data_IF_576475885525
#
_entry.id   IF_576475885525
#
_cell.length_a   1.000
_cell.length_b   1.000
_cell.length_c   1.000
_cell.angle_alpha   90.00
_cell.angle_beta   90.00
_cell.angle_gamma   90.00
#
_symmetry.space_group_name_H-M   'P 1'
#
loop_
_entity.id
_entity.type
_entity.pdbx_description
1 polymer ?
#
# COMPACT_ATOMS: atom_id res chain seq x y z
N UNK A 1 25.02 56.65 21.53
CA UNK A 1 24.84 54.98 21.77
C UNK A 1 22.84 54.81 22.17
N UNK A 2 22.38 55.31 20.84
CA UNK A 2 21.07 55.08 20.76
C UNK A 2 20.40 54.08 19.26
N UNK A 3 21.65 53.19 18.16
CA UNK A 3 21.21 52.49 17.48
C UNK A 3 21.47 51.61 17.31
N UNK A 4 22.02 50.71 18.56
CA UNK A 4 22.50 49.28 18.27
C UNK A 4 21.29 48.65 19.37
N UNK A 5 20.69 48.87 19.93
CA UNK A 5 19.31 48.34 20.25
C UNK A 5 18.41 47.95 19.74
N UNK A 6 17.93 49.19 18.73
CA UNK A 6 16.86 48.92 17.63
C UNK A 6 17.08 47.77 16.44
N UNK A 7 18.44 47.48 16.02
CA UNK A 7 18.98 46.81 15.39
C UNK A 7 18.95 45.40 15.40
N UNK A 8 19.60 45.30 16.97
CA UNK A 8 19.10 43.87 17.58
C UNK A 8 17.85 42.92 17.59
N UNK A 9 16.83 44.11 18.21
CA UNK A 9 15.32 44.00 18.07
C UNK A 9 15.08 43.78 16.60
N UNK A 10 15.20 44.18 15.48
CA UNK A 10 14.67 43.97 14.42
C UNK A 10 15.26 42.97 14.15
N UNK A 11 16.07 42.37 14.23
CA UNK A 11 16.63 40.88 13.23
C UNK A 11 16.05 39.90 14.14
N UNK A 12 15.95 39.85 15.36
CA UNK A 12 15.10 38.78 16.44
C UNK A 12 13.70 38.77 15.82
N UNK A 13 13.20 40.13 15.82
CA UNK A 13 11.56 40.54 15.25
C UNK A 13 11.61 39.21 13.30
N UNK A 14 12.43 39.56 12.91
CA UNK A 14 12.78 39.02 11.14
C UNK A 14 13.00 37.14 11.67
N UNK A 15 13.52 37.04 12.50
CA UNK A 15 13.71 35.72 12.75
C UNK A 15 12.71 34.62 13.26
N UNK A 16 12.19 35.20 14.38
CA UNK A 16 10.70 34.84 14.96
C UNK A 16 9.62 35.00 14.06
N UNK A 17 9.76 35.82 12.80
CA UNK A 17 8.54 35.64 11.62
C UNK A 17 8.82 34.54 10.87
N UNK A 18 10.52 34.27 10.21
CA UNK A 18 10.28 33.20 9.60
C UNK A 18 10.56 31.89 10.31
N UNK A 19 10.80 32.12 11.98
CA UNK A 19 10.46 30.81 12.20
C UNK A 19 9.21 30.29 12.66
N UNK A 20 8.25 31.39 12.95
CA UNK A 20 6.96 30.99 13.50
C UNK A 20 6.09 30.32 12.42
N UNK A 21 5.96 30.94 10.89
CA UNK A 21 5.49 30.18 9.90
C UNK A 21 5.58 28.55 9.55
N UNK A 22 6.97 27.72 10.24
CA UNK A 22 6.99 26.78 9.67
C UNK A 22 6.62 26.14 10.53
N UNK A 23 6.28 26.35 11.56
CA UNK A 23 5.40 25.33 12.99
C UNK A 23 4.02 25.17 13.11
N UNK A 24 3.23 26.13 12.38
CA UNK A 24 1.89 25.96 12.37
C UNK A 24 0.72 25.73 11.47
N UNK A 25 1.81 24.86 10.29
CA UNK A 25 0.60 24.30 8.59
C UNK A 25 0.41 22.69 9.57
N UNK A 26 -0.61 22.67 9.96
CA UNK A 26 -1.16 21.55 10.22
C UNK A 26 -1.69 20.71 8.21
N UNK A 27 -1.30 19.61 8.29
CA UNK A 27 -1.80 19.09 6.81
C UNK A 27 -3.04 19.21 6.19
N UNK A 28 -4.69 19.71 6.77
CA UNK A 28 -5.25 20.02 7.03
C UNK A 28 -4.85 21.41 6.38
N UNK A 29 -4.62 22.31 6.75
CA UNK A 29 -4.02 23.83 5.87
C UNK A 29 -3.35 23.67 4.64
N UNK A 30 -2.41 22.87 4.76
CA UNK A 30 -1.67 22.99 3.31
C UNK A 30 -2.36 22.25 2.43
N UNK A 31 -3.19 21.40 2.19
CA UNK A 31 -4.48 20.64 1.56
C UNK A 31 -5.28 22.18 1.05
N UNK A 32 -5.72 22.78 2.10
CA UNK A 32 -6.62 23.99 1.86
C UNK A 32 -5.83 25.10 0.71
N UNK A 33 -4.61 25.09 0.98
CA UNK A 33 -3.68 26.31 0.29
C UNK A 33 -3.14 25.87 -0.78
N UNK A 34 -2.85 24.77 -1.30
CA UNK A 34 -2.35 23.77 -2.24
C UNK A 34 -1.04 23.85 -2.30
N UNK A 35 -0.49 24.01 -0.80
CA UNK A 35 0.95 24.13 -0.11
C UNK A 35 1.49 22.72 -1.08
N UNK A 36 2.17 22.40 -1.70
CA UNK A 36 3.18 21.36 -2.35
C UNK A 36 4.04 20.65 -0.80
N UNK A 37 3.07 19.80 0.21
CA UNK A 37 3.52 19.44 1.21
C UNK A 37 4.85 18.73 0.74
N UNK A 38 5.92 19.12 0.99
CA UNK A 38 6.94 17.84 0.48
C UNK A 38 7.66 17.08 1.94
N UNK A 39 7.54 15.44 0.91
CA UNK A 39 8.21 14.56 1.63
C UNK A 39 8.92 14.83 2.56
N UNK A 40 8.68 15.44 3.90
CA UNK A 40 9.71 15.46 4.74
C UNK A 40 9.88 13.80 6.07
N UNK A 41 10.68 13.57 6.42
CA UNK A 41 11.76 11.89 6.71
C UNK A 41 10.12 11.70 7.71
N UNK A 42 9.86 12.31 8.73
CA UNK A 42 8.45 12.42 9.37
C UNK A 42 7.21 11.87 8.57
N UNK A 43 6.97 12.35 7.48
CA UNK A 43 5.47 12.67 7.29
C UNK A 43 5.63 10.89 5.99
N UNK A 44 6.95 10.59 5.79
CA UNK A 44 7.23 9.41 4.66
C UNK A 44 7.06 8.52 5.89
N UNK A 45 7.60 8.34 7.17
CA UNK A 45 8.00 7.35 7.94
C UNK A 45 6.34 7.25 8.37
N UNK A 46 5.14 7.83 8.78
CA UNK A 46 3.96 8.03 9.19
C UNK A 46 2.88 7.28 7.42
N UNK A 47 3.44 8.03 7.07
CA UNK A 47 2.58 7.23 5.74
C UNK A 47 2.83 5.85 4.52
N UNK A 48 4.20 5.62 4.86
CA UNK A 48 4.95 4.50 4.91
C UNK A 48 4.25 3.39 6.00
N UNK A 49 3.86 3.40 7.18
CA UNK A 49 3.18 2.91 8.63
C UNK A 49 2.08 2.68 8.33
N UNK A 50 1.17 3.46 7.67
CA UNK A 50 0.10 3.83 7.90
C UNK A 50 -0.35 2.85 6.44
N UNK A 51 0.21 2.82 5.52
CA UNK A 51 -0.14 2.23 4.33
C UNK A 51 0.34 0.37 4.55
N UNK A 52 1.33 0.46 4.87
CA UNK A 52 1.92 -1.21 5.16
C UNK A 52 0.88 -1.60 6.22
N UNK A 53 0.48 -0.72 7.39
CA UNK A 53 -1.19 -1.06 8.18
C UNK A 53 -2.16 -1.65 7.05
N UNK A 54 -2.85 -0.74 6.05
CA UNK A 54 -3.62 -1.00 5.11
C UNK A 54 -3.77 -2.08 4.07
N UNK A 55 -2.04 -2.34 3.77
CA UNK A 55 -1.70 -3.52 2.97
C UNK A 55 -1.89 -5.01 3.89
N UNK A 56 -1.81 -4.62 4.86
CA UNK A 56 -1.80 -6.43 5.71
C UNK A 56 -3.03 -6.62 6.13
N UNK A 57 -3.84 -5.25 6.15
CA UNK A 57 -5.12 -5.83 6.28
C UNK A 57 -6.36 -6.15 4.78
N UNK A 58 -5.35 -5.84 4.26
CA UNK A 58 -5.63 -6.06 2.83
C UNK A 58 -5.65 -7.77 2.19
N UNK A 59 -4.11 -7.75 2.32
CA UNK A 59 -3.76 -8.91 2.44
C UNK A 59 -4.41 -10.25 3.48
N UNK A 60 -4.50 -9.92 4.34
CA UNK A 60 -5.87 -11.02 5.14
C UNK A 60 -7.04 -10.99 4.64
N UNK A 61 -7.65 -9.84 4.50
CA UNK A 61 -9.26 -10.13 3.84
C UNK A 61 -8.93 -10.79 2.61
N UNK A 62 -8.07 -10.41 1.78
CA UNK A 62 -8.27 -10.79 0.18
C UNK A 62 -7.60 -12.70 0.24
N UNK A 63 -6.81 -13.28 1.69
CA UNK A 63 -6.62 -14.05 1.60
C UNK A 63 -7.91 -15.05 2.48
N UNK A 64 -8.66 -14.70 3.51
CA UNK A 64 -9.91 -14.87 4.09
C UNK A 64 -10.96 -15.42 2.63
N UNK A 65 -11.04 -14.18 1.78
CA UNK A 65 -11.88 -14.72 1.08
C UNK A 65 -11.78 -15.84 -0.05
N UNK A 66 -10.28 -15.84 -0.09
CA UNK A 66 -10.16 -17.00 -1.29
C UNK A 66 -10.09 -18.11 -0.57
N UNK A 67 -9.83 -18.34 0.81
CA UNK A 67 -9.45 -19.42 1.47
C UNK A 67 -10.93 -20.39 1.79
N UNK A 68 -11.92 -20.44 1.24
CA UNK A 68 -13.20 -20.61 1.48
C UNK A 68 -13.41 -21.37 -0.08
N UNK A 69 -12.93 -20.58 -1.20
CA UNK A 69 -12.58 -21.49 -2.22
C UNK A 69 -11.75 -22.21 -2.27
N UNK A 70 -10.62 -22.66 -1.65
CA UNK A 70 -9.56 -23.35 -1.24
C UNK A 70 -10.08 -24.74 -0.73
N UNK A 71 -11.00 -24.71 0.41
CA UNK A 71 -11.52 -25.60 0.90
C UNK A 71 -12.64 -26.74 0.16
N UNK A 72 -13.16 -25.79 -0.95
CA UNK A 72 -14.21 -26.82 -1.67
C UNK A 72 -13.59 -28.19 -2.55
N UNK A 73 -11.76 -27.56 -2.58
CA UNK A 73 -11.13 -28.50 -2.76
C UNK A 73 -11.42 -30.31 -2.50
N UNK A 74 -11.59 -30.11 -1.26
CA UNK A 74 -11.03 -31.17 -0.01
C UNK A 74 -12.82 -32.00 0.25
N UNK A 75 -13.53 -31.43 0.35
CA UNK A 75 -14.66 -31.31 0.91
C UNK A 75 -16.30 -32.08 -0.20
N UNK A 76 -17.15 -32.45 0.31
CA UNK A 76 -18.08 -32.71 -0.30
C UNK A 76 -19.06 -31.26 -0.52
N UNK A 77 -18.61 -30.70 -1.56
CA UNK A 77 -19.20 -29.46 -1.98
C UNK A 77 -20.39 -29.66 -2.86
N UNK A 78 -21.11 -28.97 -2.70
CA UNK A 78 -22.36 -29.06 -3.96
C UNK A 78 -21.93 -27.50 -5.06
N UNK A 79 -22.73 -27.61 -6.29
CA UNK A 79 -22.24 -27.29 -7.03
C UNK A 79 -22.85 -25.73 -6.76
N UNK A 80 -23.96 -25.47 -6.18
CA UNK A 80 -24.85 -24.46 -5.33
C UNK A 80 -23.76 -23.62 -4.50
N UNK A 81 -23.39 -24.10 -3.76
CA UNK A 81 -22.39 -24.08 -2.61
C UNK A 81 -21.49 -23.26 -3.17
N UNK A 82 -20.61 -23.85 -4.33
CA UNK A 82 -19.40 -23.57 -4.81
C UNK A 82 -19.61 -22.28 -5.99
N UNK A 83 -20.69 -22.33 -6.31
CA UNK A 83 -21.29 -20.94 -6.88
C UNK A 83 -21.50 -19.84 -6.23
N UNK A 84 -22.36 -20.12 -5.24
CA UNK A 84 -22.90 -18.93 -3.87
C UNK A 84 -20.85 -18.74 -3.31
N UNK A 85 -20.31 -19.27 -3.11
CA UNK A 85 -18.50 -18.70 -2.71
C UNK A 85 -18.16 -17.74 -3.93
N UNK A 86 -18.38 -18.36 -4.98
CA UNK A 86 -17.39 -17.41 -6.39
C UNK A 86 -18.49 -16.10 -6.19
N UNK A 87 -19.47 -16.16 -6.48
CA UNK A 87 -20.28 -14.81 -6.12
C UNK A 87 -20.14 -13.94 -5.13
N UNK A 88 -20.03 -14.62 -3.69
CA UNK A 88 -19.72 -13.90 -2.21
C UNK A 88 -18.20 -13.07 -2.69
N UNK A 89 -17.16 -13.70 -3.45
CA UNK A 89 -15.65 -13.17 -3.53
C UNK A 89 -16.01 -12.24 -4.79
N UNK A 90 -16.66 -12.30 -5.72
CA UNK A 90 -17.03 -11.23 -6.65
C UNK A 90 -17.81 -10.08 -6.45
N UNK A 91 -18.56 -10.02 -5.22
CA UNK A 91 -19.22 -9.22 -4.39
C UNK A 91 -18.10 -8.42 -3.39
N UNK A 92 -17.15 -9.41 -2.69
CA UNK A 92 -16.71 -8.34 -1.69
C UNK A 92 -15.27 -7.90 -2.64
N UNK A 93 -15.10 -8.07 -3.92
CA UNK A 93 -14.04 -7.38 -4.58
C UNK A 93 -14.25 -5.87 -5.21
N UNK A 94 -15.58 -5.53 -4.86
CA UNK A 94 -16.06 -4.90 -6.05
C UNK A 94 -15.72 -3.23 -5.46
N UNK A 95 -15.17 -3.12 -3.83
CA UNK A 95 -14.96 -1.65 -3.25
C UNK A 95 -12.84 -2.35 -3.02
N UNK A 96 -13.00 -2.89 -3.43
CA UNK A 96 -11.08 -3.59 -3.14
C UNK A 96 -10.29 -2.90 -4.15
N UNK A 97 -10.56 -2.56 -5.47
CA UNK A 97 -9.78 -1.65 -6.55
C UNK A 97 -9.53 -0.17 -5.60
N UNK A 98 -11.03 0.57 -5.85
CA UNK A 98 -10.47 1.93 -4.95
C UNK A 98 -9.53 2.11 -3.70
N UNK A 99 -9.73 1.09 -3.23
CA UNK A 99 -8.83 1.12 -1.52
C UNK A 99 -7.38 0.37 -2.27
N UNK A 100 -7.23 0.01 -3.26
CA UNK A 100 -5.56 -0.38 -3.40
C UNK A 100 -4.85 1.15 -4.76
N UNK A 101 -5.99 1.80 -5.00
CA UNK A 101 -6.20 3.34 -5.72
C UNK A 101 -5.37 4.23 -5.14
N UNK A 102 -6.42 4.02 -3.34
CA UNK A 102 -5.79 5.01 -2.59
C UNK A 102 -4.50 4.39 -1.99
N UNK A 103 -4.28 3.43 -1.92
CA UNK A 103 -2.15 2.64 -1.46
C UNK A 103 -1.47 3.36 -2.04
N UNK A 104 -1.72 3.34 -3.35
CA UNK A 104 -1.34 3.40 -4.35
C UNK A 104 -0.47 5.03 -4.68
N UNK A 105 -1.64 6.25 -4.30
CA UNK A 105 -1.50 7.42 -4.35
C UNK A 105 -0.35 7.71 -3.22
N UNK A 106 -1.19 7.11 -1.80
CA UNK A 106 -0.29 7.58 -1.00
C UNK A 106 1.54 7.17 -0.56
N UNK A 107 1.37 5.73 -1.36
CA UNK A 107 3.29 5.29 -1.62
C UNK A 107 3.86 6.14 -3.16
N UNK A 108 3.06 6.70 -3.88
CA UNK A 108 3.71 8.01 -5.56
C UNK A 108 3.66 9.08 -4.39
N UNK A 109 3.08 9.61 -3.09
CA UNK A 109 3.78 10.69 -2.53
C UNK A 109 5.30 10.15 -1.74
N UNK A 110 5.81 9.05 -1.87
CA UNK A 110 6.60 8.52 -0.55
C UNK A 110 7.74 8.62 -1.78
N UNK A 111 7.62 7.86 -3.36
CA UNK A 111 8.36 7.66 -3.88
C UNK A 111 9.26 8.78 -4.29
N UNK A 112 9.19 9.86 -3.81
CA UNK A 112 10.10 11.11 -4.39
C UNK A 112 10.79 11.36 -3.40
N UNK A 113 11.05 10.45 -1.90
CA UNK A 113 11.75 10.54 -1.07
C UNK A 113 13.29 9.98 -1.49
N UNK A 114 14.58 10.07 -1.06
CA UNK A 114 15.76 9.91 -1.91
C UNK A 114 15.94 7.99 -1.49
N UNK A 115 15.99 7.29 -2.10
CA UNK A 115 16.39 5.73 -2.02
C UNK A 115 15.25 5.11 -1.63
N UNK A 116 14.00 5.70 -1.77
CA UNK A 116 12.72 4.70 -1.73
C UNK A 116 12.49 3.97 -2.69
N UNK A 117 12.46 2.24 -2.12
CA UNK A 117 12.65 0.91 -3.00
C UNK A 117 11.73 0.85 -3.72
N UNK A 118 11.90 0.28 -5.15
CA UNK A 118 11.28 0.22 -6.27
C UNK A 118 10.46 -1.52 -6.40
N UNK A 119 9.86 -1.51 -7.49
CA UNK A 119 9.33 -2.43 -7.28
C UNK A 119 10.10 -4.09 -7.69
N UNK A 120 9.31 -4.76 -8.45
CA UNK A 120 9.77 -6.00 -8.82
C UNK A 120 10.48 -5.55 -10.55
N UNK A 121 11.94 -6.51 -10.49
CA UNK A 121 12.67 -6.28 -11.46
C UNK A 121 12.10 -7.39 -12.35
N UNK A 122 10.88 -7.21 -13.10
CA UNK A 122 10.09 -8.29 -13.96
C UNK A 122 10.16 -7.45 -14.93
N UNK A 123 10.20 -6.37 -15.57
CA UNK A 123 9.96 -5.53 -16.69
C UNK A 123 11.36 -5.58 -17.71
N UNK A 124 11.77 -6.35 -18.84
CA UNK A 124 12.58 -5.28 -19.59
C UNK A 124 13.60 -4.07 -19.34
N UNK A 125 12.42 -3.33 -19.22
CA UNK A 125 13.17 -1.50 -18.82
C UNK A 125 13.39 -1.65 -17.12
N UNK A 126 13.81 -2.48 -16.36
CA UNK A 126 14.00 -2.51 -15.27
C UNK A 126 12.36 -2.48 -14.10
N UNK A 127 13.24 -1.96 -12.16
CA UNK A 127 12.16 -2.38 -11.77
C UNK A 127 11.44 -1.36 -12.09
N UNK A 128 9.71 -1.06 -11.60
CA UNK A 128 9.25 -0.23 -11.55
C UNK A 128 8.63 0.40 -10.19
N UNK A 129 8.07 1.27 -10.43
CA UNK A 129 7.54 1.97 -9.01
C UNK A 129 6.44 1.13 -8.19
N UNK A 130 7.15 1.00 -6.79
CA UNK A 130 5.60 0.53 -6.56
C UNK A 130 4.65 0.76 -6.72
N UNK A 131 4.40 2.04 -6.83
CA UNK A 131 2.69 3.09 -6.75
C UNK A 131 2.06 2.00 -7.95
N UNK A 132 3.02 1.81 -9.16
CA UNK A 132 2.50 1.56 -10.01
C UNK A 132 2.18 -0.14 -10.26
N UNK A 133 3.01 -0.76 -9.34
CA UNK A 133 2.67 -2.16 -8.97
C UNK A 133 1.00 -2.16 -8.90
N UNK A 134 0.76 -1.44 -7.65
CA UNK A 134 -0.28 -1.32 -6.61
C UNK A 134 -1.24 -0.44 -7.79
N UNK A 135 -1.31 0.22 -9.05
CA UNK A 135 -1.89 0.05 -9.74
C UNK A 135 -2.98 -0.54 -11.05
N UNK A 136 -1.39 -1.51 -10.99
CA UNK A 136 -2.05 -2.88 -12.02
C UNK A 136 -2.86 -3.43 -11.31
N UNK A 137 -2.28 -4.09 -9.59
CA UNK A 137 -3.10 -5.02 -9.14
C UNK A 137 -4.63 -4.36 -8.94
N UNK A 138 -4.83 -3.20 -8.87
CA UNK A 138 -6.01 -2.50 -8.78
C UNK A 138 -7.21 -2.72 -9.84
N UNK A 139 -6.31 -2.70 -11.44
CA UNK A 139 -7.01 -2.59 -13.10
C UNK A 139 -7.17 -4.40 -12.66
N UNK A 140 -6.45 -5.07 -12.34
CA UNK A 140 -6.52 -6.36 -12.64
C UNK A 140 -7.65 -6.78 -11.75
N UNK A 141 -7.88 -6.75 -10.42
CA UNK A 141 -9.25 -7.02 -9.85
C UNK A 141 -10.21 -6.47 -9.92
N UNK A 142 -10.78 -4.94 -10.48
CA UNK A 142 -11.40 -4.58 -11.14
C UNK A 142 -11.93 -5.26 -12.88
N UNK A 143 -10.58 -5.97 -13.42
CA UNK A 143 -11.17 -6.48 -14.51
C UNK A 143 -11.40 -8.22 -14.19
N UNK A 144 -11.10 -8.17 -13.16
CA UNK A 144 -11.46 -9.92 -13.15
C UNK A 144 -12.68 -10.60 -12.93
N UNK A 145 -12.43 -11.23 -14.32
CA UNK A 145 -14.22 -12.20 -14.84
C UNK A 145 -14.33 -13.35 -13.96
N UNK A 146 -15.14 -13.02 -12.77
CA UNK A 146 -15.64 -14.22 -11.98
C UNK A 146 -16.86 -14.91 -12.49
N UNK A 147 -16.59 -16.25 -12.96
CA UNK A 147 -17.77 -17.22 -13.46
C UNK A 147 -18.36 -17.96 -12.89
N UNK A 148 -19.18 -17.42 -11.63
CA UNK A 148 -19.92 -18.41 -10.57
C UNK A 148 -21.10 -19.04 -11.19
N UNK A 149 -21.96 -18.41 -12.44
CA UNK A 149 -23.30 -19.27 -13.15
C UNK A 149 -22.90 -20.49 -13.61
N UNK A 150 -21.77 -21.21 -14.12
CA UNK A 150 -21.33 -22.40 -14.02
C UNK A 150 -22.37 -23.27 -13.73
N UNK A 151 -22.78 -24.44 -14.01
CA UNK A 151 -23.71 -24.92 -14.02
C UNK A 151 -23.32 -26.43 -13.53
N UNK A 152 -22.11 -27.41 -13.87
CA UNK A 152 -20.82 -28.29 -13.60
C UNK A 152 -20.54 -28.01 -12.43
N UNK A 153 -19.85 -28.66 -11.79
CA UNK A 153 -19.22 -28.71 -10.66
C UNK A 153 -17.72 -28.95 -10.87
N UNK A 154 -17.54 -29.84 -11.75
CA UNK A 154 -15.96 -29.52 -12.20
C UNK A 154 -15.80 -27.88 -13.30
N UNK A 155 -16.57 -27.92 -13.66
CA UNK A 155 -16.28 -26.12 -14.04
C UNK A 155 -15.96 -25.31 -12.95
N UNK A 156 -16.99 -25.17 -12.24
CA UNK A 156 -16.63 -24.50 -10.88
C UNK A 156 -15.59 -24.25 -10.12
N UNK A 157 -15.25 -25.81 -9.90
CA UNK A 157 -13.64 -26.21 -9.39
C UNK A 157 -12.91 -25.88 -10.58
N UNK A 158 -12.77 -25.56 -11.22
CA UNK A 158 -11.51 -25.11 -12.43
C UNK A 158 -11.64 -23.60 -12.23
N UNK A 159 -12.57 -22.52 -12.07
CA UNK A 159 -12.74 -21.39 -11.78
C UNK A 159 -12.48 -21.14 -10.69
N UNK A 160 -12.76 -21.65 -9.61
CA UNK A 160 -12.34 -21.51 -7.78
C UNK A 160 -10.76 -21.42 -7.86
N UNK A 161 -10.75 -22.86 -8.52
CA UNK A 161 -8.59 -22.55 -8.74
C UNK A 161 -7.99 -21.04 -9.23
N UNK A 162 -8.81 -21.03 -10.68
CA UNK A 162 -8.44 -19.85 -11.22
C UNK A 162 -8.33 -18.74 -10.17
N UNK A 163 -9.27 -18.37 -10.16
CA UNK A 163 -9.60 -17.22 -8.80
C UNK A 163 -8.60 -16.69 -7.82
N UNK A 164 -8.41 -18.45 -7.39
CA UNK A 164 -7.44 -18.25 -6.03
C UNK A 164 -6.16 -17.95 -6.38
N UNK A 165 -5.74 -18.69 -7.94
CA UNK A 165 -4.57 -18.43 -8.29
C UNK A 165 -4.59 -16.83 -8.57
N UNK A 166 -5.21 -16.11 -9.50
CA UNK A 166 -5.58 -14.46 -9.80
C UNK A 166 -5.37 -13.69 -8.17
N UNK A 167 -6.04 -14.24 -7.42
CA UNK A 167 -6.09 -13.15 -6.56
C UNK A 167 -5.04 -13.22 -5.14
N UNK A 168 -4.62 -14.47 -4.72
CA UNK A 168 -3.57 -14.49 -3.86
C UNK A 168 -2.57 -15.00 -4.54
N UNK A 169 -2.03 -15.30 -5.51
CA UNK A 169 -0.68 -15.94 -5.77
C UNK A 169 -0.34 -14.45 -6.47
N UNK A 170 -0.86 -13.86 -7.82
CA UNK A 170 -0.65 -12.79 -8.50
C UNK A 170 -0.28 -11.50 -7.60
N UNK A 171 -1.69 -11.15 -6.36
CA UNK A 171 -1.81 -9.56 -6.23
C UNK A 171 -1.53 -9.89 -4.70
N UNK A 172 -1.92 -10.67 -4.05
CA UNK A 172 -1.67 -10.92 -2.57
C UNK A 172 -0.01 -11.39 -1.66
N UNK A 173 0.58 -11.79 -2.25
CA UNK A 173 1.90 -11.71 -1.86
C UNK A 173 3.04 -11.34 -2.69
N UNK A 174 2.31 -10.18 -3.80
CA UNK A 174 3.10 -8.95 -4.46
C UNK A 174 2.91 -8.09 -3.25
N UNK A 175 1.69 -7.57 -3.04
CA UNK A 175 1.63 -6.71 -2.10
C UNK A 175 2.21 -7.07 -0.69
N UNK A 176 1.90 -8.32 -0.28
CA UNK A 176 2.99 -8.78 0.77
C UNK A 176 4.54 -8.46 0.87
N UNK A 177 4.82 -8.03 0.05
CA UNK A 177 6.54 -8.71 -0.54
C UNK A 177 6.89 -6.76 -0.60
N UNK A 178 6.03 -5.81 -1.38
CA UNK A 178 6.49 -4.87 -1.38
C UNK A 178 6.05 -3.89 -0.16
N UNK A 179 5.15 -3.96 0.87
CA UNK A 179 5.06 -3.61 2.00
C UNK A 179 6.48 -4.20 2.51
N UNK A 180 6.81 -5.18 3.02
CA UNK A 180 8.12 -5.65 3.52
C UNK A 180 9.43 -5.06 3.06
N UNK A 181 9.60 -4.42 1.43
CA UNK A 181 10.22 -3.90 1.01
C UNK A 181 10.38 -2.09 1.68
N UNK A 182 9.27 -1.73 1.66
CA UNK A 182 8.74 0.09 2.38
C UNK A 182 9.36 -0.18 3.83
N UNK A 183 8.65 -1.57 4.29
CA UNK A 183 9.51 -1.14 6.25
C UNK A 183 10.72 -2.02 6.26
N UNK A 184 11.41 -2.22 5.33
CA UNK A 184 12.86 -2.54 5.14
C UNK A 184 13.87 -1.23 5.28
N UNK A 185 12.73 -0.62 3.97
CA UNK A 185 13.63 0.95 4.08
C UNK A 185 13.37 1.83 4.96
N UNK A 186 12.11 2.00 5.98
CA UNK A 186 12.03 2.28 7.04
C UNK A 186 13.61 2.15 7.74
N UNK A 187 13.40 0.88 7.78
CA UNK A 187 14.46 0.25 9.13
C UNK A 187 16.20 0.43 8.58
N UNK A 188 16.06 0.41 7.67
CA UNK A 188 18.27 0.43 7.07
C UNK A 188 17.99 1.61 6.51
N UNK A 189 16.90 2.82 5.76
CA UNK A 189 17.71 3.93 5.59
C UNK A 189 17.23 4.98 6.02
N UNK A 190 16.01 5.02 6.82
CA UNK A 190 15.73 5.88 7.95
C UNK A 190 15.79 5.56 9.21
N UNK A 191 16.91 4.62 9.59
CA UNK A 191 17.20 3.58 11.00
C UNK A 191 16.13 3.84 11.78
N UNK A 192 15.39 3.83 11.30
CA UNK A 192 13.79 3.74 12.55
C UNK A 192 14.19 2.27 13.31
N UNK A 193 13.75 2.72 14.65
CA UNK A 193 13.83 1.37 15.60
C UNK A 193 12.15 0.97 15.69
N UNK A 194 12.10 0.47 15.06
CA UNK A 194 10.60 0.02 14.55
C UNK A 194 10.43 -1.58 15.00
N UNK A 195 9.87 -1.61 16.06
CA UNK A 195 10.03 -2.56 17.54
C UNK A 195 8.92 -4.27 16.38
N UNK A 196 9.15 -4.00 15.48
CA UNK A 196 8.60 -5.33 14.84
C UNK A 196 9.82 -6.29 14.18
N UNK A 197 9.44 -7.23 14.15
CA UNK A 197 10.11 -8.68 13.53
C UNK A 197 10.35 -8.51 12.17
N UNK A 198 10.96 -7.90 11.04
CA UNK A 198 10.41 -8.45 9.63
C UNK A 198 11.24 -9.54 9.62
N UNK A 199 10.66 -10.17 8.89
CA UNK A 199 11.22 -11.46 8.09
C UNK A 199 12.99 -11.37 7.22
N UNK A 200 14.09 -11.05 8.00
CA UNK A 200 14.70 -10.78 7.21
C UNK A 200 15.39 -11.68 7.21
N UNK A 201 15.82 -12.46 5.82
CA UNK A 201 17.22 -13.26 5.53
C UNK A 201 18.52 -12.84 5.77
N UNK A 202 19.27 -13.83 6.29
CA UNK A 202 20.26 -13.16 7.37
C UNK A 202 21.09 -12.08 6.24
N UNK A 203 21.63 -10.95 6.51
CA UNK A 203 22.80 -10.38 5.51
C UNK A 203 24.28 -10.82 5.57
N UNK A 204 24.78 -11.53 5.12
CA UNK A 204 26.01 -12.35 4.92
C UNK A 204 27.02 -10.84 4.59
N UNK A 205 27.89 -11.00 5.55
CA UNK A 205 29.08 -10.11 5.57
C UNK A 205 29.85 -10.46 4.94
#
# INVERSE_FOLDING_TARGET
MKNRKSGLFAVVTLMLWFCASAFAVTPEFATLHRDKIQPTHDIVLKKILFVCGQINALYHGTNDMVAALQLAKNSNISAEMLSAQLLAVKIGLIEKPALIRHIAREIEFCEVYPGFPLGFDDSPEGPEKISVEFYKMADHIENLQINHKLSDLPALRKEAQRVVFELFWTDSEKMRTLASDMLNFLRMVLKEDIPFHIFGKPIHR
#
